data_IF_187443726304
#
_entry.id   IF_187443726304
#
_cell.length_a   1.000
_cell.length_b   1.000
_cell.length_c   1.000
_cell.angle_alpha   90.00
_cell.angle_beta   90.00
_cell.angle_gamma   90.00
#
_symmetry.space_group_name_H-M   'P 1'
#
loop_
_entity.id
_entity.type
_entity.pdbx_description
1 polymer ?
#
# COMPACT_ATOMS: atom_id res chain seq x y z
N UNK A 1 25.91 -14.14 19.77
CA UNK A 1 25.47 -15.07 18.55
C UNK A 1 23.81 -14.45 18.68
N UNK A 2 23.15 -13.98 19.50
CA UNK A 2 21.59 -14.47 19.84
C UNK A 2 21.33 -13.17 19.14
N UNK A 3 21.88 -12.01 19.59
CA UNK A 3 21.90 -10.32 18.77
C UNK A 3 22.02 -10.40 17.47
N UNK A 4 23.26 -10.88 17.03
CA UNK A 4 23.24 -11.09 15.13
C UNK A 4 21.91 -11.61 14.68
N UNK A 5 21.78 -12.58 15.58
CA UNK A 5 20.80 -13.60 14.71
C UNK A 5 19.30 -12.89 14.62
N UNK A 6 19.14 -11.67 15.95
CA UNK A 6 17.52 -11.02 15.69
C UNK A 6 18.19 -9.60 14.90
N UNK A 7 19.33 -9.16 14.82
CA UNK A 7 19.62 -7.98 13.77
C UNK A 7 19.12 -8.00 12.64
N UNK A 8 19.42 -9.80 12.00
CA UNK A 8 19.24 -9.64 10.19
C UNK A 8 18.41 -10.37 10.43
N UNK A 9 18.01 -11.41 10.86
CA UNK A 9 16.40 -12.23 11.07
C UNK A 9 15.62 -11.21 10.97
N UNK A 10 15.16 -10.25 11.98
CA UNK A 10 14.09 -9.59 12.16
C UNK A 10 14.09 -8.43 10.86
N UNK A 11 14.46 -7.74 10.13
CA UNK A 11 14.22 -7.52 8.80
C UNK A 11 14.45 -7.82 7.76
N UNK A 12 15.04 -9.08 7.47
CA UNK A 12 14.45 -9.90 6.51
C UNK A 12 13.09 -10.76 6.70
N UNK A 13 12.73 -11.15 7.76
CA UNK A 13 11.44 -11.17 8.34
C UNK A 13 10.08 -9.73 7.72
N UNK A 14 10.65 -8.93 8.28
CA UNK A 14 9.74 -7.67 8.32
C UNK A 14 9.74 -7.28 6.32
N UNK A 15 10.83 -7.51 5.94
CA UNK A 15 10.77 -7.42 4.39
C UNK A 15 10.03 -8.50 3.66
N UNK A 16 9.95 -9.74 4.29
CA UNK A 16 9.01 -10.44 3.96
C UNK A 16 7.00 -10.18 3.80
N UNK A 17 7.52 -9.92 5.22
CA UNK A 17 5.86 -9.88 5.58
C UNK A 17 5.15 -8.23 4.55
N UNK A 18 6.22 -7.09 4.61
CA UNK A 18 5.63 -6.08 4.19
C UNK A 18 5.64 -6.06 2.28
N UNK A 19 6.19 -6.98 1.68
CA UNK A 19 6.26 -7.58 0.37
C UNK A 19 5.09 -8.04 -0.01
N UNK A 20 4.72 -8.93 1.14
CA UNK A 20 3.39 -9.91 1.23
C UNK A 20 2.18 -9.16 1.51
N UNK A 21 2.32 -8.30 1.89
CA UNK A 21 1.04 -7.36 2.29
C UNK A 21 0.81 -6.18 1.31
N UNK A 22 1.79 -5.63 0.56
CA UNK A 22 2.13 -4.43 -0.43
C UNK A 22 1.25 -5.61 -1.37
N UNK A 23 1.74 -6.38 -2.25
CA UNK A 23 0.78 -7.48 -3.01
C UNK A 23 -0.24 -7.85 -2.90
N UNK A 24 -0.73 -8.25 -1.75
CA UNK A 24 -2.23 -8.53 -1.37
C UNK A 24 -2.76 -7.39 -1.30
N UNK A 25 -2.55 -5.96 -0.82
CA UNK A 25 -3.57 -4.85 -1.19
C UNK A 25 -3.37 -4.25 -2.26
N UNK A 26 -2.24 -4.82 -3.31
CA UNK A 26 -2.15 -4.14 -4.35
C UNK A 26 -2.97 -4.80 -5.29
N UNK A 27 -3.20 -6.23 -5.55
CA UNK A 27 -4.01 -7.14 -6.19
C UNK A 27 -5.82 -6.85 -5.51
N UNK A 28 -6.27 -6.38 -3.83
CA UNK A 28 -6.93 -5.92 -3.46
C UNK A 28 -7.65 -5.04 -4.38
N UNK A 29 -6.28 -3.98 -4.77
CA UNK A 29 -7.52 -2.71 -5.26
C UNK A 29 -7.48 -3.27 -6.96
N UNK A 30 -6.46 -3.86 -7.47
CA UNK A 30 -6.77 -4.13 -8.84
C UNK A 30 -8.10 -5.03 -8.77
N UNK A 31 -8.50 -5.78 -8.21
CA UNK A 31 -10.13 -6.65 -8.11
C UNK A 31 -10.83 -5.31 -7.75
N UNK A 32 -10.71 -4.41 -6.76
CA UNK A 32 -11.77 -3.47 -6.82
C UNK A 32 -11.98 -2.74 -8.41
N UNK A 33 -10.80 -2.53 -8.85
CA UNK A 33 -11.06 -1.67 -10.37
C UNK A 33 -12.02 -2.54 -11.57
N UNK A 34 -11.61 -3.80 -11.11
CA UNK A 34 -12.54 -4.70 -12.01
C UNK A 34 -14.07 -5.05 -12.42
N UNK A 35 -14.29 -5.41 -11.08
CA UNK A 35 -15.65 -4.76 -10.51
C UNK A 35 -16.31 -3.34 -10.88
N UNK A 36 -15.35 -2.60 -10.58
CA UNK A 36 -15.82 -1.37 -10.66
C UNK A 36 -16.21 -1.03 -12.14
N UNK A 37 -15.14 -1.83 -13.27
CA UNK A 37 -15.56 -1.27 -14.82
C UNK A 37 -16.33 -2.74 -15.33
N UNK A 38 -16.83 -3.61 -14.64
CA UNK A 38 -17.43 -4.47 -14.90
C UNK A 38 -16.80 -5.61 -15.59
N UNK A 39 -15.23 -5.87 -16.01
CA UNK A 39 -14.93 -6.57 -16.58
C UNK A 39 -14.68 -7.66 -15.63
N UNK A 40 -14.70 -8.87 -16.73
CA UNK A 40 -15.39 -10.63 -16.14
C UNK A 40 -13.67 -10.34 -16.75
N UNK A 41 -12.94 -10.85 -15.28
CA UNK A 41 -11.34 -10.95 -14.85
C UNK A 41 -11.34 -11.76 -13.46
N UNK A 42 -10.45 -13.16 -13.24
CA UNK A 42 -10.34 -13.77 -12.45
C UNK A 42 -10.10 -13.16 -11.24
N UNK A 43 -10.79 -13.66 -10.21
CA UNK A 43 -10.38 -12.38 -8.74
C UNK A 43 -8.93 -13.32 -8.07
N UNK A 44 -7.73 -13.14 -8.86
CA UNK A 44 -6.50 -14.09 -8.66
C UNK A 44 -5.70 -13.01 -7.85
N UNK A 45 -5.79 -13.11 -6.43
CA UNK A 45 -5.14 -12.38 -5.43
C UNK A 45 -3.27 -12.62 -5.48
N UNK A 46 -2.80 -13.41 -6.43
CA UNK A 46 -1.63 -14.06 -6.69
C UNK A 46 -1.34 -13.02 -7.75
N UNK A 47 -1.66 -12.66 -8.72
CA UNK A 47 -1.75 -12.34 -9.67
C UNK A 47 -0.07 -11.45 -9.79
N UNK A 48 0.36 -10.72 -8.71
CA UNK A 48 1.32 -9.76 -8.32
C UNK A 48 2.39 -11.29 -7.97
N UNK A 49 2.41 -11.94 -7.71
CA UNK A 49 3.39 -13.24 -7.96
C UNK A 49 3.64 -14.18 -8.94
N UNK A 50 2.57 -14.29 -10.16
CA UNK A 50 2.42 -15.02 -10.94
C UNK A 50 3.32 -14.26 -12.01
N UNK A 51 2.86 -13.11 -11.90
CA UNK A 51 3.67 -12.28 -13.16
C UNK A 51 4.97 -11.68 -13.24
N UNK A 52 5.94 -12.37 -12.47
CA UNK A 52 7.00 -11.78 -12.61
C UNK A 52 7.53 -10.47 -12.21
N UNK A 53 6.14 -9.36 -11.71
CA UNK A 53 5.93 -8.26 -11.31
C UNK A 53 6.97 -8.37 -9.34
N UNK A 54 6.89 -9.54 -8.79
CA UNK A 54 7.92 -9.83 -7.75
C UNK A 54 9.04 -8.81 -7.47
N UNK A 55 9.89 -8.70 -8.34
CA UNK A 55 10.82 -7.74 -8.31
C UNK A 55 10.69 -6.35 -8.11
N UNK A 56 9.60 -5.71 -8.95
CA UNK A 56 8.98 -4.51 -8.65
C UNK A 56 8.21 -4.09 -7.66
N UNK A 57 7.75 -5.11 -7.03
CA UNK A 57 7.44 -5.25 -5.49
C UNK A 57 8.54 -5.23 -4.27
N UNK A 58 9.33 -6.00 -4.61
CA UNK A 58 10.21 -5.97 -3.34
C UNK A 58 11.55 -4.83 -3.09
N UNK A 59 11.39 -4.07 -4.54
CA UNK A 59 12.19 -2.96 -4.67
C UNK A 59 11.40 -1.99 -3.77
N UNK A 60 9.89 -1.74 -4.11
CA UNK A 60 9.09 -0.79 -3.75
C UNK A 60 9.31 -1.06 -1.92
N UNK A 61 9.05 -2.41 -1.12
CA UNK A 61 9.25 -3.07 0.10
C UNK A 61 10.16 -1.89 0.84
N UNK A 62 11.55 -2.31 0.25
CA UNK A 62 12.59 -2.11 0.61
C UNK A 62 12.43 0.00 0.75
N UNK A 63 11.67 0.33 -0.60
CA UNK A 63 11.58 1.90 -0.44
C UNK A 63 11.20 2.42 1.10
N UNK A 64 9.72 1.59 0.94
CA UNK A 64 8.57 1.81 2.17
C UNK A 64 9.10 1.65 3.89
N UNK A 65 10.60 0.40 3.68
CA UNK A 65 10.99 -0.18 4.67
C UNK A 65 11.46 1.47 5.07
N UNK A 66 12.75 1.80 4.20
CA UNK A 66 13.77 2.83 4.16
C UNK A 66 13.06 4.40 4.42
N UNK A 67 11.38 4.09 4.20
CA UNK A 67 10.97 5.41 4.71
C UNK A 67 10.55 5.68 6.15
N UNK A 68 10.02 4.30 6.18
CA UNK A 68 9.52 4.02 7.82
C UNK A 68 10.56 4.35 8.65
N UNK A 69 12.19 3.59 8.55
CA UNK A 69 13.12 4.12 9.48
C UNK A 69 13.57 5.38 9.67
N UNK A 70 13.46 6.11 8.35
CA UNK A 70 13.71 7.32 7.46
C UNK A 70 12.93 8.63 9.04
N UNK A 71 11.10 8.29 8.86
CA UNK A 71 10.10 8.54 9.64
C UNK A 71 10.26 8.75 11.27
N UNK A 72 11.12 7.42 11.25
CA UNK A 72 11.25 7.15 12.88
C UNK A 72 12.33 7.73 13.66
N UNK A 73 13.37 8.05 12.79
CA UNK A 73 14.88 8.91 12.86
C UNK A 73 14.37 10.07 12.94
N UNK A 74 13.45 10.78 12.13
CA UNK A 74 12.73 12.14 12.58
C UNK A 74 11.76 12.44 13.56
N UNK A 75 12.36 11.73 14.87
CA UNK A 75 11.25 12.02 15.96
C UNK A 75 9.82 11.85 15.98
N UNK A 76 9.79 10.50 14.90
CA UNK A 76 8.22 10.38 14.92
C UNK A 76 7.02 11.24 13.70
N UNK A 77 7.64 12.36 13.77
CA UNK A 77 7.07 13.55 13.47
C UNK A 77 7.11 13.48 12.00
N UNK A 78 8.47 12.93 11.44
CA UNK A 78 8.12 12.23 9.83
C UNK A 78 7.36 11.38 9.64
N UNK A 79 6.71 10.06 10.22
CA UNK A 79 6.53 9.38 10.09
C UNK A 79 4.77 9.77 10.06
N UNK A 80 4.14 10.73 10.81
CA UNK A 80 3.47 11.33 10.46
C UNK A 80 3.09 12.11 9.08
N UNK A 81 3.79 12.83 8.50
CA UNK A 81 3.90 12.95 7.03
C UNK A 81 3.72 11.75 5.80
N UNK A 82 4.88 10.96 6.18
CA UNK A 82 4.85 9.85 5.31
C UNK A 82 4.00 8.66 5.30
N UNK A 83 2.78 8.69 6.27
CA UNK A 83 1.70 7.59 6.37
C UNK A 83 0.46 8.24 5.23
N UNK A 84 0.80 9.39 4.71
CA UNK A 84 0.54 9.73 3.65
C UNK A 84 0.34 9.13 1.87
N UNK A 85 1.65 9.55 1.91
CA UNK A 85 2.39 8.40 0.43
C UNK A 85 2.39 7.50 0.47
N UNK A 86 3.17 7.18 1.47
CA UNK A 86 3.18 5.18 2.21
C UNK A 86 1.68 4.75 1.73
N UNK A 87 0.55 5.24 2.16
CA UNK A 87 -0.82 5.16 1.66
C UNK A 87 -1.50 4.36 0.28
N UNK A 88 -0.70 5.44 -0.53
CA UNK A 88 -1.16 5.36 -2.01
C UNK A 88 -0.30 4.58 -2.33
N UNK A 89 0.87 4.02 -1.70
CA UNK A 89 1.50 3.09 -3.03
C UNK A 89 1.14 1.75 -3.60
N UNK A 90 0.41 1.37 -2.79
CA UNK A 90 -0.50 -0.23 -3.21
C UNK A 90 -1.23 0.43 -4.29
N UNK A 91 -1.60 1.74 -4.51
CA UNK A 91 -2.80 1.87 -5.67
C UNK A 91 -1.66 1.93 -6.81
N UNK A 92 -0.55 3.10 -6.77
CA UNK A 92 0.31 2.90 -7.67
C UNK A 92 0.74 1.81 -8.15
N UNK A 93 1.35 0.69 -7.29
CA UNK A 93 1.58 -0.91 -8.17
C UNK A 93 0.82 -1.33 -8.26
N UNK A 94 -0.57 -1.25 -8.01
CA UNK A 94 -1.78 -1.71 -8.17
C UNK A 94 -1.81 -1.27 -10.34
N UNK A 95 -1.85 -0.05 -10.40
CA UNK A 95 -2.46 0.60 -11.34
C UNK A 95 -1.18 1.08 -12.53
N UNK A 96 -0.46 1.09 -12.02
CA UNK A 96 0.63 1.40 -12.66
C UNK A 96 1.79 0.05 -13.22
N UNK A 97 1.95 0.03 -14.26
CA UNK A 97 2.58 -1.31 -14.68
C UNK A 97 4.19 -0.72 -15.41
N UNK A 98 3.78 0.47 -16.06
CA UNK A 98 4.83 1.15 -16.82
C UNK A 98 5.84 1.73 -16.09
N UNK A 99 5.17 2.38 -15.03
CA UNK A 99 6.32 3.19 -14.29
C UNK A 99 7.27 1.98 -12.87
N UNK A 100 8.43 2.81 -12.94
CA UNK A 100 9.43 2.26 -12.09
C UNK A 100 9.29 2.79 -10.57
N UNK A 101 9.90 1.66 -9.66
CA UNK A 101 9.40 1.75 -8.14
C UNK A 101 10.21 3.14 -7.65
N UNK A 102 10.90 3.41 -8.29
CA UNK A 102 11.34 4.80 -7.76
C UNK A 102 10.67 5.94 -7.98
N UNK A 103 9.86 6.11 -9.37
CA UNK A 103 8.70 6.91 -10.37
C UNK A 103 7.37 6.26 -9.25
N UNK A 104 7.08 5.43 -9.13
CA UNK A 104 5.90 5.15 -8.22
C UNK A 104 6.23 5.89 -6.82
N UNK A 105 7.16 5.93 -6.28
CA UNK A 105 7.50 6.34 -4.67
C UNK A 105 7.20 8.09 -4.99
N UNK A 106 7.87 8.94 -6.09
CA UNK A 106 7.71 10.55 -6.28
C UNK A 106 6.69 10.40 -6.56
N UNK A 107 5.84 9.93 -7.16
CA UNK A 107 4.35 10.34 -7.85
C UNK A 107 3.17 10.27 -6.80
N UNK A 108 3.28 9.10 -5.68
CA UNK A 108 3.02 9.01 -4.35
C UNK A 108 3.18 10.13 -3.19
N UNK A 109 4.49 10.80 -3.55
CA UNK A 109 4.59 11.74 -2.85
C UNK A 109 4.24 13.14 -3.54
N UNK A 110 4.09 13.63 -4.66
CA UNK A 110 3.31 14.46 -5.23
C UNK A 110 2.45 14.58 -4.88
N UNK A 111 1.16 13.43 -5.43
CA UNK A 111 -0.39 13.05 -5.37
C UNK A 111 -0.60 13.83 -3.49
N UNK A 112 0.75 12.82 -2.72
CA UNK A 112 0.22 13.25 -1.75
C UNK A 112 0.30 14.40 -0.97
N UNK A 113 1.23 15.27 -1.43
CA UNK A 113 1.45 16.58 -0.96
C UNK A 113 0.12 17.51 -1.02
N UNK A 114 -0.07 17.25 -2.37
CA UNK A 114 -1.25 18.24 -3.07
C UNK A 114 -2.48 17.93 -2.50
N UNK A 115 -2.81 16.79 -1.91
CA UNK A 115 -4.23 16.78 -1.06
C UNK A 115 -3.89 16.35 0.16
N UNK A 116 -2.48 16.66 1.06
CA UNK A 116 -2.14 15.75 1.96
C UNK A 116 -3.23 15.75 3.23
N UNK A 117 -4.19 16.86 3.46
CA UNK A 117 -5.09 17.10 4.19
C UNK A 117 -6.29 16.19 4.28
N UNK A 118 -6.38 15.82 3.02
CA UNK A 118 -7.67 15.12 2.76
C UNK A 118 -7.59 13.81 2.59
N UNK A 119 -6.08 13.43 2.25
CA UNK A 119 -5.72 12.14 2.02
C UNK A 119 -5.47 11.49 3.59
N UNK A 120 -5.26 12.48 4.16
CA UNK A 120 -4.58 12.02 5.93
C UNK A 120 -6.43 12.27 6.61
N UNK A 121 -6.76 12.63 6.58
CA UNK A 121 -8.28 12.68 6.94
C UNK A 121 -8.96 11.74 6.39
N UNK A 122 -9.04 11.13 5.14
CA UNK A 122 -9.98 10.16 4.78
C UNK A 122 -8.71 8.58 5.45
N UNK A 123 -7.76 8.60 5.34
CA UNK A 123 -7.13 7.15 6.04
C UNK A 123 -6.91 7.36 7.52
N UNK A 124 -6.97 8.12 8.28
CA UNK A 124 -7.59 8.25 9.49
C UNK A 124 -8.97 7.84 9.89
N UNK A 125 -10.19 8.53 9.36
CA UNK A 125 -11.44 7.73 9.67
C UNK A 125 -11.21 6.16 8.88
N UNK A 126 -10.48 5.73 8.56
CA UNK A 126 -10.85 4.50 7.88
C UNK A 126 -9.91 3.30 8.66
N UNK A 127 -9.08 4.38 8.76
CA UNK A 127 -8.08 3.51 10.64
C UNK A 127 -8.88 3.55 11.55
N UNK A 128 -9.88 4.08 12.21
CA UNK A 128 -10.89 3.89 13.22
C UNK A 128 -11.99 3.10 12.43
N UNK A 129 -12.64 2.68 11.55
CA UNK A 129 -13.39 1.58 11.04
C UNK A 129 -12.66 0.48 10.83
N UNK A 130 -11.24 0.86 10.76
CA UNK A 130 -10.84 -0.37 10.33
C UNK A 130 -10.33 -1.29 11.52
N UNK A 131 -10.18 -0.34 13.03
CA UNK A 131 -10.48 -1.00 14.23
C UNK A 131 -11.92 -1.63 14.92
N UNK A 132 -13.05 -1.29 14.30
CA UNK A 132 -14.46 -2.05 14.90
C UNK A 132 -14.54 -3.71 13.90
N UNK A 133 -13.70 -4.11 13.47
CA UNK A 133 -13.13 -5.40 13.48
C UNK A 133 -13.12 -6.46 14.52
N UNK A 134 -12.30 -5.60 15.59
CA UNK A 134 -12.44 -5.97 17.00
C UNK A 134 -13.73 -6.42 17.49
N UNK A 135 -14.82 -5.79 17.03
CA UNK A 135 -15.83 -5.81 17.73
C UNK A 135 -16.26 -7.17 16.85
N UNK A 136 -15.98 -7.49 15.83
CA UNK A 136 -16.59 -8.96 14.97
C UNK A 136 -15.73 -10.09 15.15
N UNK A 137 -15.27 -10.23 16.74
CA UNK A 137 -14.88 -11.36 17.39
C UNK A 137 -12.85 -11.49 16.59
N UNK A 138 -12.44 -10.75 16.45
CA UNK A 138 -10.97 -10.14 15.75
C UNK A 138 -10.81 -10.71 14.97
N UNK A 139 -11.67 -11.75 13.81
CA UNK A 139 -11.52 -12.06 12.72
C UNK A 139 -12.06 -11.25 11.63
N UNK A 140 -12.87 -10.33 12.07
CA UNK A 140 -13.61 -9.09 11.30
C UNK A 140 -12.30 -7.92 11.30
N UNK A 141 -11.31 -8.33 11.88
CA UNK A 141 -9.98 -7.19 11.43
C UNK A 141 -9.71 -7.46 9.80
N UNK A 142 -9.52 -9.45 9.85
CA UNK A 142 -9.15 -9.19 8.49
C UNK A 142 -10.06 -8.75 7.45
N UNK A 143 -10.99 -8.28 7.41
CA UNK A 143 -12.00 -7.86 6.29
C UNK A 143 -11.65 -6.46 6.38
N UNK A 144 -11.98 -6.07 7.73
CA UNK A 144 -12.42 -4.19 8.16
C UNK A 144 -10.49 -3.39 7.29
N UNK A 145 -9.42 -4.09 7.56
CA UNK A 145 -8.33 -4.05 7.26
C UNK A 145 -7.96 -3.93 5.52
N UNK A 146 -8.53 -4.62 5.12
CA UNK A 146 -8.85 -4.34 3.47
C UNK A 146 -9.61 -2.87 3.01
N UNK A 147 -10.87 -3.43 3.90
CA UNK A 147 -11.51 -1.80 3.57
C UNK A 147 -11.04 -0.66 3.52
N UNK A 148 -10.20 -0.51 4.81
CA UNK A 148 -9.15 0.98 4.73
C UNK A 148 -8.15 1.29 3.50
N UNK A 149 -8.20 0.37 2.79
CA UNK A 149 -7.78 0.68 1.61
C UNK A 149 -8.52 0.87 0.44
N UNK A 150 -9.90 1.29 0.35
CA UNK A 150 -10.59 1.54 -0.38
C UNK A 150 -10.47 2.96 -0.72
N UNK A 151 -10.36 3.74 -0.24
CA UNK A 151 -10.12 5.14 0.27
C UNK A 151 -8.60 5.29 -1.12
N UNK A 152 -7.49 4.41 -1.04
CA UNK A 152 -6.74 4.76 -1.96
C UNK A 152 -6.99 4.70 -3.20
N UNK A 153 -7.66 3.42 -3.31
CA UNK A 153 -8.50 3.31 -4.48
C UNK A 153 -8.80 4.56 -5.19
N UNK A 154 -9.98 5.49 -4.58
CA UNK A 154 -10.67 6.60 -5.15
C UNK A 154 -9.69 7.41 -5.25
N UNK A 155 -8.70 7.92 -4.76
CA UNK A 155 -7.68 8.68 -4.63
C UNK A 155 -7.00 8.93 -5.84
N UNK A 156 -6.53 7.21 -6.13
CA UNK A 156 -5.96 7.22 -7.44
C UNK A 156 -6.32 7.62 -8.91
N UNK A 157 -7.99 6.82 -8.16
CA UNK A 157 -9.15 7.06 -9.65
C UNK A 157 -9.17 8.30 -9.72
N UNK A 158 -9.36 9.34 -8.70
CA UNK A 158 -9.53 10.81 -9.01
C UNK A 158 -8.72 11.75 -9.14
N UNK A 159 -7.33 11.28 -8.22
CA UNK A 159 -5.97 12.06 -8.54
C UNK A 159 -5.33 12.05 -9.66
N UNK A 160 -4.88 10.98 -10.32
CA UNK A 160 -4.19 10.62 -11.35
C UNK A 160 -5.28 10.27 -12.39
N UNK A 161 -6.48 9.16 -11.93
CA UNK A 161 -7.00 8.79 -13.28
C UNK A 161 -5.95 7.57 -13.81
N UNK A 162 -7.50 6.14 -13.81
CA UNK A 162 -6.72 5.18 -14.75
C UNK A 162 -6.30 6.04 -16.04
N UNK A 163 -4.84 5.58 -16.99
CA UNK A 163 -4.91 6.41 -17.87
C UNK A 163 -5.67 5.76 -18.81
N UNK A 164 -6.84 5.91 -19.15
CA UNK A 164 -7.43 5.65 -20.13
C UNK A 164 -6.68 5.95 -21.57
N UNK A 165 -5.71 4.98 -21.85
CA UNK A 165 -5.59 5.00 -23.18
C UNK A 165 -5.88 4.00 -23.92
N UNK A 166 -6.92 4.70 -24.28
CA UNK A 166 -7.79 4.50 -25.59
C UNK A 166 -7.07 5.19 -26.75
#
# INVERSE_FOLDING_TARGET
MMVIAMVILLPVLLLVITTMALALNAAFLKICKQKDMDEVANDDYFYFFKEGRLGKVFILSLYLLGLSLLGGLACGLGVFYLIVPMSLLPAFLAFSNDLSALEMVKASFTLGNKNWLVIFGLVLVMSFVAQLGFVLCCIGVLFTVMLSKVPAYYMYKDGVGFNEVS
#
